data_IF_795663085259
#
_entry.id   IF_795663085259
#
_cell.length_a   1.000
_cell.length_b   1.000
_cell.length_c   1.000
_cell.angle_alpha   90.00
_cell.angle_beta   90.00
_cell.angle_gamma   90.00
#
_symmetry.space_group_name_H-M   'P 1'
#
loop_
_entity.id
_entity.type
_entity.pdbx_description
1 polymer ?
#
# COMPACT_ATOMS: atom_id res chain seq x y z
N UNK A 1 -15.78 22.48 20.26
CA UNK A 1 -15.55 21.79 19.22
C UNK A 1 -14.07 22.15 19.30
N UNK A 2 -13.19 21.16 19.29
CA UNK A 2 -11.97 20.96 19.90
C UNK A 2 -10.83 21.69 18.26
N UNK A 3 -9.88 22.40 18.83
CA UNK A 3 -9.09 23.07 18.11
C UNK A 3 -8.53 21.81 17.22
N UNK A 4 -8.56 21.28 16.21
CA UNK A 4 -8.25 20.37 15.88
C UNK A 4 -7.07 20.55 14.87
N UNK A 5 -6.48 22.12 14.64
CA UNK A 5 -5.58 22.51 13.89
C UNK A 5 -4.28 22.05 15.43
N UNK A 6 -4.48 22.31 16.64
CA UNK A 6 -3.57 21.89 17.68
C UNK A 6 -3.00 20.70 17.77
N UNK A 7 -4.13 19.43 17.40
CA UNK A 7 -3.51 18.62 17.74
C UNK A 7 -2.60 17.80 16.61
N UNK A 8 -3.13 17.89 15.26
CA UNK A 8 -2.54 17.81 14.15
C UNK A 8 -0.81 18.58 14.59
N UNK A 9 -0.73 19.51 14.91
CA UNK A 9 0.75 19.96 14.90
C UNK A 9 1.53 19.14 16.21
N UNK A 10 0.75 18.87 17.42
CA UNK A 10 1.31 18.19 18.72
C UNK A 10 1.75 16.58 17.68
N UNK A 11 0.94 16.22 17.63
CA UNK A 11 1.37 14.68 16.38
C UNK A 11 2.17 14.85 15.44
N UNK A 12 2.58 15.70 15.24
CA UNK A 12 3.82 16.05 13.41
C UNK A 12 5.11 16.14 15.03
N UNK A 13 4.89 17.42 15.79
CA UNK A 13 6.05 17.43 16.47
C UNK A 13 6.68 16.51 17.36
N UNK A 14 5.64 15.20 17.86
CA UNK A 14 6.05 14.07 18.48
C UNK A 14 6.48 13.03 17.61
N UNK A 15 5.92 13.04 16.36
CA UNK A 15 6.78 11.91 15.37
C UNK A 15 7.98 11.95 14.34
N UNK A 16 8.10 13.26 14.23
CA UNK A 16 9.51 13.61 13.40
C UNK A 16 10.27 13.37 14.17
N UNK A 17 11.63 13.48 13.11
CA UNK A 17 13.02 13.25 13.52
C UNK A 17 13.71 14.14 13.65
N UNK A 18 15.03 14.66 14.37
CA UNK A 18 15.45 15.82 14.37
C UNK A 18 17.00 15.47 14.03
N UNK A 19 17.94 16.44 13.48
CA UNK A 19 18.92 16.40 13.52
C UNK A 19 20.00 15.72 14.67
N UNK A 20 19.52 16.05 15.64
CA UNK A 20 20.08 15.74 16.50
C UNK A 20 19.69 14.55 17.48
N UNK A 21 18.31 13.76 17.44
CA UNK A 21 17.95 12.47 17.87
C UNK A 21 16.47 12.38 16.64
N UNK A 22 16.10 11.02 16.99
CA UNK A 22 15.14 10.22 16.49
C UNK A 22 13.98 10.63 17.06
N UNK A 23 12.44 10.79 16.39
CA UNK A 23 11.59 10.47 17.01
C UNK A 23 11.34 9.44 17.98
N UNK A 24 11.06 9.84 19.21
CA UNK A 24 10.18 8.75 20.38
C UNK A 24 9.52 7.45 19.57
N UNK A 25 10.13 6.18 19.47
CA UNK A 25 9.69 5.04 18.68
C UNK A 25 10.51 3.49 20.41
N UNK A 26 9.54 2.34 19.60
CA UNK A 26 10.11 0.98 20.36
C UNK A 26 11.68 1.04 19.99
N UNK A 27 12.54 0.55 21.06
CA UNK A 27 13.82 -0.02 20.91
C UNK A 27 14.13 -0.79 19.73
N UNK A 28 13.55 -1.36 18.81
CA UNK A 28 13.21 -2.75 18.27
C UNK A 28 11.67 -3.24 17.85
N UNK A 29 12.13 -3.63 16.97
CA UNK A 29 10.45 -4.53 16.39
C UNK A 29 10.00 -6.12 17.20
N UNK A 30 8.93 -5.60 17.78
CA UNK A 30 8.59 -7.23 18.23
C UNK A 30 7.98 -8.12 17.16
N UNK A 31 9.00 -8.59 16.43
CA UNK A 31 8.58 -9.64 15.33
C UNK A 31 7.56 -10.61 16.04
N UNK A 32 7.51 -11.14 17.34
CA UNK A 32 6.13 -12.60 17.49
C UNK A 32 5.37 -12.14 17.47
N UNK A 33 4.99 -10.44 17.56
CA UNK A 33 3.17 -10.37 17.57
C UNK A 33 2.59 -9.41 16.08
N UNK A 34 4.24 -10.08 14.89
CA UNK A 34 3.09 -8.90 13.85
C UNK A 34 1.48 -9.31 13.37
N UNK A 35 1.18 -8.91 13.28
CA UNK A 35 -0.39 -8.22 12.89
C UNK A 35 -0.61 -9.67 11.70
N UNK A 36 -1.40 -10.13 11.31
CA UNK A 36 -1.98 -10.58 10.03
C UNK A 36 -2.06 -9.45 8.84
N UNK A 37 -1.09 -10.41 7.78
CA UNK A 37 -1.18 -9.05 7.05
C UNK A 37 -2.35 -8.95 5.77
N UNK A 38 -3.37 -9.96 5.90
CA UNK A 38 -4.62 -10.05 5.82
C UNK A 38 -5.83 -10.46 6.18
N UNK A 39 -6.73 -9.67 5.93
CA UNK A 39 -7.93 -9.70 6.67
C UNK A 39 -8.82 -10.51 5.71
N UNK A 40 -9.41 -11.28 6.42
CA UNK A 40 -10.46 -12.49 6.07
C UNK A 40 -11.60 -12.41 6.60
N UNK A 41 -12.66 -12.29 5.72
CA UNK A 41 -14.30 -11.84 6.02
C UNK A 41 -15.36 -13.51 5.84
N UNK A 42 -15.52 -13.99 6.97
CA UNK A 42 -16.39 -15.73 7.17
C UNK A 42 -17.89 -15.20 6.17
N UNK A 43 -18.35 -15.99 5.23
CA UNK A 43 -19.80 -16.13 4.80
C UNK A 43 -19.50 -15.16 3.79
N UNK A 44 -18.29 -13.99 3.38
CA UNK A 44 -18.63 -13.74 2.25
C UNK A 44 -18.59 -14.50 1.03
N UNK A 45 -19.01 -13.96 -0.30
CA UNK A 45 -18.93 -14.01 -1.64
C UNK A 45 -17.57 -13.73 -2.19
N UNK A 46 -16.51 -14.95 -2.52
CA UNK A 46 -15.12 -14.77 -3.16
C UNK A 46 -15.51 -14.09 -4.56
N UNK A 47 -14.86 -13.14 -5.40
CA UNK A 47 -15.18 -12.67 -6.47
C UNK A 47 -13.65 -13.10 -7.14
N UNK A 48 -12.94 -13.68 -7.78
CA UNK A 48 -11.69 -13.50 -8.76
C UNK A 48 -11.72 -12.57 -9.17
N UNK A 49 -10.46 -11.82 -8.88
CA UNK A 49 -9.60 -10.83 -10.10
C UNK A 49 -9.16 -11.54 -10.80
N UNK A 50 -8.90 -10.39 -12.49
CA UNK A 50 -8.21 -10.78 -13.34
C UNK A 50 -6.80 -10.43 -13.20
N UNK A 51 -5.68 -11.39 -13.23
CA UNK A 51 -4.75 -10.84 -14.02
C UNK A 51 -3.94 -10.47 -15.12
N UNK A 52 -3.91 -9.35 -15.41
CA UNK A 52 -2.81 -8.85 -16.91
C UNK A 52 -1.68 -9.12 -17.12
N UNK A 53 -1.38 -9.54 -18.57
CA UNK A 53 0.28 -9.76 -18.49
C UNK A 53 1.03 -8.01 -18.05
N UNK A 54 1.73 -7.84 -17.83
CA UNK A 54 2.63 -6.62 -17.86
C UNK A 54 3.09 -5.98 -19.32
N UNK A 55 3.13 -6.88 -20.27
CA UNK A 55 3.17 -6.24 -21.51
C UNK A 55 2.52 -5.62 -22.39
N UNK A 56 0.95 -5.23 -21.91
CA UNK A 56 0.13 -5.16 -22.23
C UNK A 56 -0.17 -3.60 -21.19
N UNK A 57 0.75 -3.15 -20.58
CA UNK A 57 1.11 -1.64 -19.61
C UNK A 57 1.50 -1.11 -20.53
N UNK A 58 1.06 0.51 -20.55
CA UNK A 58 1.72 1.72 -21.26
C UNK A 58 3.36 1.63 -20.23
N UNK A 59 4.64 2.06 -20.72
CA UNK A 59 5.68 2.64 -19.90
C UNK A 59 5.17 4.10 -19.07
N UNK A 60 6.24 3.72 -18.08
CA UNK A 60 5.92 4.52 -16.80
C UNK A 60 5.79 6.27 -17.56
N UNK A 61 6.62 6.26 -18.28
CA UNK A 61 7.28 7.89 -18.59
C UNK A 61 5.90 8.05 -19.69
N UNK A 62 4.98 7.35 -20.40
CA UNK A 62 4.13 7.09 -21.16
C UNK A 62 2.36 7.68 -20.54
N UNK A 63 2.94 6.89 -19.10
CA UNK A 63 1.42 7.78 -18.31
C UNK A 63 1.14 8.76 -17.39
N UNK A 64 2.43 9.99 -17.82
CA UNK A 64 2.72 11.59 -17.20
C UNK A 64 3.14 11.78 -18.56
N UNK A 65 3.19 11.72 -19.67
CA UNK A 65 3.08 12.59 -20.80
C UNK A 65 1.57 12.22 -21.58
N UNK A 66 1.63 13.77 -22.31
CA UNK A 66 0.30 14.52 -23.35
C UNK A 66 -0.73 14.37 -22.10
N UNK A 67 -2.07 14.04 -23.19
CA UNK A 67 -3.10 13.96 -22.46
C UNK A 67 -3.54 13.16 -22.28
N UNK A 68 -4.58 12.84 -20.86
CA UNK A 68 -4.86 11.90 -20.09
C UNK A 68 -5.73 10.92 -21.24
N UNK A 69 -5.36 9.64 -21.08
CA UNK A 69 -6.17 8.59 -22.04
C UNK A 69 -7.85 8.77 -21.30
N UNK A 70 -8.96 8.60 -22.28
CA UNK A 70 -10.08 7.99 -22.14
C UNK A 70 -9.99 7.09 -20.79
N UNK A 71 -10.81 7.51 -19.91
CA UNK A 71 -11.11 6.85 -19.21
C UNK A 71 -11.97 5.50 -19.90
N UNK A 72 -10.94 4.16 -18.82
CA UNK A 72 -11.98 2.50 -19.27
C UNK A 72 -13.14 2.37 -18.97
N UNK A 73 -14.00 2.05 -18.97
CA UNK A 73 -15.45 0.98 -18.34
C UNK A 73 -15.34 1.20 -17.17
N UNK A 74 -16.08 1.54 -16.30
CA UNK A 74 -15.99 0.04 -14.89
C UNK A 74 -16.64 -1.11 -14.83
N UNK A 75 -16.05 -1.89 -14.87
CA UNK A 75 -15.80 -3.57 -15.28
C UNK A 75 -14.94 -4.40 -14.71
N UNK A 76 -15.36 -6.05 -14.29
CA UNK A 76 -14.85 -6.69 -13.56
C UNK A 76 -12.85 -6.35 -14.05
N UNK A 77 -12.78 -6.36 -15.43
CA UNK A 77 -11.18 -6.52 -15.80
C UNK A 77 -10.61 -5.11 -15.05
N UNK A 78 -11.18 -4.09 -15.62
CA UNK A 78 -10.73 -2.59 -15.13
C UNK A 78 -10.56 -2.67 -13.55
N UNK A 79 -11.28 -2.77 -13.15
CA UNK A 79 -11.48 -3.12 -11.73
C UNK A 79 -10.10 -3.82 -11.36
N UNK A 80 -10.17 -5.16 -11.83
CA UNK A 80 -8.49 -6.19 -11.54
C UNK A 80 -7.42 -5.68 -12.06
N UNK A 81 -7.35 -4.80 -13.05
CA UNK A 81 -6.51 -4.22 -13.77
C UNK A 81 -5.75 -2.75 -12.38
N UNK A 82 -6.69 -2.50 -11.68
CA UNK A 82 -6.41 -0.78 -11.12
C UNK A 82 -6.11 -1.40 -9.21
N UNK A 83 -6.71 -2.50 -9.37
CA UNK A 83 -6.35 -2.81 -7.35
C UNK A 83 -5.18 -3.50 -7.62
N UNK A 84 -5.08 -4.24 -8.80
CA UNK A 84 -3.41 -5.26 -9.36
C UNK A 84 -1.84 -3.89 -9.31
N UNK A 85 -2.50 -3.22 -10.03
CA UNK A 85 -1.49 -2.08 -9.99
C UNK A 85 -1.01 -0.88 -9.37
N UNK A 86 -2.34 -0.54 -8.36
CA UNK A 86 -2.06 0.11 -7.25
C UNK A 86 -2.03 -0.74 -5.76
N UNK A 87 -2.39 -2.17 -5.66
CA UNK A 87 -2.64 -2.84 -4.40
C UNK A 87 -2.10 -4.25 -3.87
N UNK A 88 -1.91 -4.77 -5.40
CA UNK A 88 -1.47 -6.09 -5.68
C UNK A 88 -0.01 -6.45 -4.52
N UNK A 89 0.44 -7.77 -4.18
CA UNK A 89 1.88 -7.78 -3.91
C UNK A 89 2.68 -7.61 -5.03
N UNK A 90 3.72 -7.52 -4.82
CA UNK A 90 4.47 -7.39 -5.55
C UNK A 90 5.97 -8.23 -5.86
N UNK A 91 5.96 -8.52 -4.57
CA UNK A 91 7.34 -9.87 -4.18
C UNK A 91 7.34 -10.46 -2.90
N UNK A 92 7.55 -11.98 -2.41
CA UNK A 92 8.03 -11.94 -1.28
C UNK A 92 9.15 -11.89 -0.57
N UNK A 93 9.22 -11.37 0.58
CA UNK A 93 10.70 -11.54 1.26
C UNK A 93 10.85 -12.34 2.41
N UNK A 94 12.18 -13.10 2.76
CA UNK A 94 12.40 -14.29 3.25
C UNK A 94 13.90 -14.34 4.48
N UNK A 95 13.67 -14.02 5.51
CA UNK A 95 15.29 -13.88 6.45
C UNK A 95 14.83 -14.18 7.90
N UNK A 96 15.48 -15.33 8.02
CA UNK A 96 15.68 -15.67 9.58
C UNK A 96 14.34 -16.87 10.01
N UNK A 97 13.75 -17.38 8.82
CA UNK A 97 12.18 -17.97 8.95
C UNK A 97 11.48 -17.27 9.02
N UNK A 98 11.33 -16.20 8.77
CA UNK A 98 10.14 -14.89 8.89
C UNK A 98 10.18 -14.39 7.24
N UNK A 99 8.47 -14.62 7.05
CA UNK A 99 8.23 -14.47 5.33
C UNK A 99 7.37 -13.15 5.49
N UNK A 100 7.35 -12.12 5.25
CA UNK A 100 6.33 -10.96 4.68
C UNK A 100 6.14 -10.95 2.91
N UNK A 101 4.67 -10.21 2.75
CA UNK A 101 4.89 -9.91 1.35
C UNK A 101 4.98 -8.34 1.26
N UNK A 102 5.38 -8.06 0.08
CA UNK A 102 5.47 -6.70 -0.35
C UNK A 102 4.45 -6.37 -1.29
N UNK A 103 4.47 -4.92 -1.40
CA UNK A 103 3.17 -4.41 -1.89
C UNK A 103 3.58 -4.00 -3.17
N UNK A 104 3.20 -2.83 -4.06
CA UNK A 104 3.45 -2.07 -5.44
C UNK A 104 3.23 -0.95 -4.82
N UNK A 105 2.80 -0.86 -3.99
CA UNK A 105 2.70 0.89 -3.21
C UNK A 105 3.67 0.59 -1.67
N UNK A 106 5.22 1.02 -2.25
CA UNK A 106 5.53 0.93 -1.00
C UNK A 106 5.61 1.75 0.53
#
# INVERSE_FOLDING_TARGET
MGDGGGEVLSYHRLSMHRPERYAPGPGGLDWATQPAPFRQYRGCRQIELLHRPLEESPPYDGVFSGPAAAPSRLERRSLSQMLYDGLALSAWKEAGGTRWALRVNP
#
